data_IF_646303097556
#
_entry.id   IF_646303097556
#
_cell.length_a   1.000
_cell.length_b   1.000
_cell.length_c   1.000
_cell.angle_alpha   90.00
_cell.angle_beta   90.00
_cell.angle_gamma   90.00
#
_symmetry.space_group_name_H-M   'P 1'
#
loop_
_entity.id
_entity.type
_entity.pdbx_description
1 polymer ?
#
# COMPACT_ATOMS: atom_id res chain seq x y z
N UNK A 1 25.22 -20.87 20.44
CA UNK A 1 26.75 -20.06 19.28
C UNK A 1 26.19 -18.61 19.27
N UNK A 2 27.51 -17.68 19.96
CA UNK A 2 27.63 -16.42 20.13
C UNK A 2 27.05 -15.92 18.51
N UNK A 3 26.34 -14.75 18.27
CA UNK A 3 27.10 -14.09 17.39
C UNK A 3 25.96 -12.45 17.32
N UNK A 4 26.07 -11.23 18.18
CA UNK A 4 25.68 -10.29 17.84
C UNK A 4 24.93 -9.49 16.94
N UNK A 5 24.10 -9.83 16.30
CA UNK A 5 24.21 -8.93 14.94
C UNK A 5 22.54 -8.55 14.57
N UNK A 6 21.56 -8.41 16.06
CA UNK A 6 20.63 -8.08 16.27
C UNK A 6 20.81 -6.44 16.07
N UNK A 7 20.96 -5.75 15.69
CA UNK A 7 21.08 -4.28 16.23
C UNK A 7 20.18 -3.72 15.78
N UNK A 8 19.12 -3.54 16.78
CA UNK A 8 18.30 -2.98 17.22
C UNK A 8 18.62 -1.22 16.88
N UNK A 9 18.69 -0.53 15.69
CA UNK A 9 19.08 0.63 15.23
C UNK A 9 17.46 1.44 16.13
N UNK A 10 17.70 2.38 16.60
CA UNK A 10 16.72 3.86 16.63
C UNK A 10 15.68 3.39 18.55
N UNK A 11 15.15 4.26 19.23
CA UNK A 11 14.35 4.28 20.07
C UNK A 11 12.87 4.47 20.29
N UNK A 12 12.43 4.51 19.03
CA UNK A 12 11.06 4.91 18.34
C UNK A 12 10.85 5.36 17.23
N UNK A 13 9.97 4.47 16.54
CA UNK A 13 9.66 4.61 15.22
C UNK A 13 9.91 3.15 14.47
N UNK A 14 10.64 2.24 15.05
CA UNK A 14 10.93 1.01 14.48
C UNK A 14 10.08 0.12 13.55
N UNK A 15 8.78 0.15 14.15
CA UNK A 15 7.39 -0.80 13.64
C UNK A 15 7.08 0.20 12.42
N UNK A 16 7.02 1.44 12.39
CA UNK A 16 6.63 2.00 10.89
C UNK A 16 8.15 2.49 10.05
N UNK A 17 9.46 2.67 10.13
CA UNK A 17 10.93 2.23 9.54
C UNK A 17 10.58 1.13 9.21
N UNK A 18 10.37 0.25 9.52
CA UNK A 18 10.61 -1.13 9.08
C UNK A 18 9.27 -1.37 8.15
N UNK A 19 8.25 -1.34 8.51
CA UNK A 19 7.45 -0.75 7.35
C UNK A 19 7.27 -0.31 5.91
N UNK A 20 7.84 0.99 6.37
CA UNK A 20 8.95 1.07 4.45
C UNK A 20 9.69 1.16 4.26
N UNK A 21 10.68 0.47 4.66
CA UNK A 21 11.48 0.02 3.98
C UNK A 21 11.63 -1.50 3.59
N UNK A 22 10.60 -2.27 3.55
CA UNK A 22 10.24 -3.56 2.97
C UNK A 22 9.49 -3.25 1.93
N UNK A 23 8.49 -1.79 1.40
CA UNK A 23 7.76 -1.68 0.47
C UNK A 23 8.99 -0.70 -0.58
N UNK A 24 10.32 -0.15 0.00
CA UNK A 24 11.59 0.54 -0.51
C UNK A 24 12.28 -0.80 -1.48
N UNK A 25 12.10 -2.10 -0.47
CA UNK A 25 13.33 -2.88 -1.13
C UNK A 25 12.53 -3.41 -2.26
N UNK A 26 11.26 -3.85 -2.62
CA UNK A 26 10.66 -4.32 -3.70
C UNK A 26 10.97 -3.25 -4.51
N UNK A 27 11.02 -2.10 -4.29
CA UNK A 27 11.03 -0.99 -5.36
C UNK A 27 12.85 -1.38 -5.29
N UNK A 28 13.58 -1.32 -4.84
CA UNK A 28 15.15 -1.14 -5.39
C UNK A 28 15.33 -2.60 -5.91
N UNK A 29 14.89 -3.71 -5.60
CA UNK A 29 14.92 -4.99 -6.56
C UNK A 29 14.12 -4.63 -7.99
N UNK A 30 13.52 -3.68 -8.39
CA UNK A 30 12.83 -4.35 -9.22
C UNK A 30 11.34 -4.53 -9.56
N UNK A 31 11.30 -5.58 -8.39
CA UNK A 31 9.54 -5.68 -8.51
C UNK A 31 8.33 -4.83 -8.49
N UNK A 32 8.91 -3.77 -8.16
CA UNK A 32 7.08 -2.90 -8.28
C UNK A 32 7.89 -1.50 -8.55
N UNK A 33 7.60 -0.86 -9.69
CA UNK A 33 7.89 0.25 -10.27
C UNK A 33 7.76 1.92 -9.35
N UNK A 34 6.16 1.68 -8.51
CA UNK A 34 5.78 2.19 -7.72
C UNK A 34 5.29 1.77 -6.08
N UNK A 35 5.80 2.79 -5.11
CA UNK A 35 5.74 1.77 -4.11
C UNK A 35 3.41 1.94 -3.60
N UNK A 36 2.86 1.44 -4.16
CA UNK A 36 1.62 1.79 -4.18
C UNK A 36 1.18 0.18 -3.24
N UNK A 37 1.88 -0.49 -2.57
CA UNK A 37 1.05 -1.69 -1.89
C UNK A 37 0.78 -0.90 -0.49
N UNK A 38 -0.74 -1.56 -0.27
CA UNK A 38 -0.72 -0.57 1.20
C UNK A 38 0.31 -1.98 2.78
N UNK A 39 0.91 -2.47 2.36
CA UNK A 39 1.04 -3.59 3.39
C UNK A 39 0.89 -3.65 4.51
N UNK A 40 1.16 -2.07 5.42
CA UNK A 40 1.04 -1.87 6.12
C UNK A 40 -0.54 -2.38 6.96
N UNK A 41 -1.42 -2.07 5.64
CA UNK A 41 -3.16 -2.85 6.05
C UNK A 41 -3.20 -4.22 6.50
N UNK A 42 -2.34 -4.54 6.12
CA UNK A 42 -2.15 -6.62 6.30
C UNK A 42 -1.58 -6.47 7.67
N UNK A 43 -0.61 -6.04 7.81
CA UNK A 43 0.29 -6.15 9.39
C UNK A 43 -0.95 -5.43 10.38
N UNK A 44 -1.34 -4.16 10.32
CA UNK A 44 -2.47 -4.11 11.31
C UNK A 44 -3.68 -4.79 11.25
N UNK A 45 -4.45 -5.33 10.24
CA UNK A 45 -5.45 -6.02 10.20
C UNK A 45 -4.71 -7.22 11.35
N UNK A 46 -3.73 -7.74 11.08
CA UNK A 46 -3.26 -9.28 11.61
C UNK A 46 -1.90 -8.66 12.71
N UNK A 47 -2.26 -7.75 13.47
CA UNK A 47 -0.99 -7.14 14.57
C UNK A 47 -0.80 -8.07 15.09
N UNK A 48 -1.46 -9.18 15.74
CA UNK A 48 -1.06 -9.90 17.19
C UNK A 48 0.07 -10.99 16.75
N UNK A 49 -0.32 -11.52 14.72
CA UNK A 49 0.17 -12.76 14.25
C UNK A 49 1.57 -12.26 13.97
N UNK A 50 1.88 -11.07 13.56
CA UNK A 50 2.95 -9.99 12.89
C UNK A 50 3.76 -10.37 14.30
N UNK A 51 3.67 -9.76 15.37
CA UNK A 51 4.55 -9.68 16.84
C UNK A 51 5.24 -10.87 17.39
N UNK A 52 3.79 -12.27 17.34
CA UNK A 52 3.75 -13.69 17.67
C UNK A 52 5.17 -14.09 16.52
N UNK A 53 5.08 -13.63 15.42
CA UNK A 53 6.46 -14.59 14.32
C UNK A 53 7.17 -13.63 14.50
N UNK A 54 7.43 -12.43 15.16
CA UNK A 54 8.57 -11.67 14.72
C UNK A 54 9.54 -12.05 16.20
N UNK A 55 8.92 -12.05 17.69
CA UNK A 55 9.21 -12.88 18.34
C UNK A 55 9.79 -13.89 18.30
N UNK A 56 9.46 -15.25 17.63
CA UNK A 56 9.92 -16.10 17.37
C UNK A 56 11.27 -16.06 16.38
N UNK A 57 11.46 -15.23 15.77
CA UNK A 57 12.71 -15.06 14.53
C UNK A 57 13.54 -14.37 16.04
N UNK A 58 13.36 -13.48 16.86
CA UNK A 58 14.02 -12.79 18.09
C UNK A 58 14.89 -14.09 18.57
N UNK A 59 13.88 -14.69 19.32
CA UNK A 59 14.17 -15.73 20.50
C UNK A 59 14.98 -17.32 19.63
N UNK A 60 14.15 -17.62 18.74
CA UNK A 60 14.60 -18.82 18.25
C UNK A 60 14.86 -19.42 16.91
N UNK A 61 15.07 -18.12 16.16
CA UNK A 61 15.39 -17.83 14.60
C UNK A 61 14.33 -19.00 13.64
N UNK A 62 13.62 -18.84 14.06
CA UNK A 62 12.08 -19.28 13.00
C UNK A 62 11.99 -18.21 12.14
N UNK A 63 12.94 -18.33 10.98
CA UNK A 63 12.38 -17.25 9.79
C UNK A 63 11.64 -17.76 8.92
N UNK A 64 11.22 -19.35 8.60
CA UNK A 64 10.57 -19.55 7.69
C UNK A 64 9.01 -19.30 7.65
N UNK A 65 8.29 -19.26 8.89
CA UNK A 65 7.26 -19.09 9.00
C UNK A 65 6.84 -17.45 9.02
N UNK A 66 7.92 -16.47 9.33
CA UNK A 66 7.90 -14.95 8.99
C UNK A 66 7.81 -15.14 7.88
N UNK A 67 9.18 -15.87 6.72
CA UNK A 67 9.26 -14.97 5.71
C UNK A 67 7.78 -15.42 4.48
N UNK A 68 7.02 -16.71 5.59
CA UNK A 68 5.47 -17.08 4.55
C UNK A 68 4.43 -16.19 4.88
N UNK A 69 4.61 -15.61 5.92
CA UNK A 69 3.65 -14.59 6.36
C UNK A 69 4.16 -12.91 5.67
N UNK A 70 5.41 -12.69 5.56
CA UNK A 70 5.46 -11.70 4.90
C UNK A 70 5.34 -11.23 3.14
N UNK A 71 5.69 -13.24 2.50
CA UNK A 71 5.07 -13.59 1.59
C UNK A 71 3.35 -13.18 0.65
N UNK A 72 2.63 -13.75 1.65
CA UNK A 72 1.48 -13.84 1.84
C UNK A 72 0.61 -11.97 2.05
N UNK A 73 1.53 -11.81 2.93
CA UNK A 73 1.38 -9.72 3.23
C UNK A 73 1.17 -9.62 1.97
N UNK A 74 2.49 -9.56 0.87
CA UNK A 74 3.09 -8.94 -0.19
C UNK A 74 1.75 -9.08 -1.16
N UNK A 75 1.40 -10.70 -1.44
CA UNK A 75 0.66 -11.51 -2.28
C UNK A 75 -1.26 -10.68 -2.14
N UNK A 76 -1.76 -10.57 -0.60
CA UNK A 76 -2.96 -10.15 -1.03
C UNK A 76 -3.12 -8.56 -0.92
N UNK A 77 -1.83 -7.84 -0.82
CA UNK A 77 -2.02 -6.28 -0.73
C UNK A 77 -1.79 -5.68 -1.75
N UNK A 78 -1.06 -6.85 -3.03
CA UNK A 78 -1.20 -6.55 -4.37
C UNK A 78 -2.23 -7.06 -4.98
N UNK A 79 -3.10 -7.92 -4.75
CA UNK A 79 -4.39 -8.06 -5.20
C UNK A 79 -5.83 -7.34 -5.21
N UNK A 80 -5.49 -6.79 -3.31
CA UNK A 80 -6.21 -5.46 -3.02
C UNK A 80 -5.75 -4.31 -3.22
N UNK A 81 -4.65 -4.02 -3.96
CA UNK A 81 -4.17 -2.82 -4.58
C UNK A 81 -4.65 -2.81 -5.95
N UNK A 82 -4.26 -4.20 -6.31
CA UNK A 82 -4.84 -4.27 -7.86
C UNK A 82 -6.42 -3.88 -8.18
N UNK A 83 -7.18 -4.42 -7.56
CA UNK A 83 -9.02 -4.61 -7.65
C UNK A 83 -9.08 -2.79 -6.82
N UNK A 84 -8.42 -2.11 -5.95
CA UNK A 84 -8.52 -0.89 -5.97
C UNK A 84 -8.55 0.06 -6.85
N UNK A 85 -7.32 -0.10 -7.87
CA UNK A 85 -6.82 0.51 -8.74
C UNK A 85 -8.03 0.09 -10.21
N UNK A 86 -8.90 -1.01 -10.40
CA UNK A 86 -9.48 -1.12 -11.25
C UNK A 86 -10.93 -0.67 -10.65
N UNK A 87 -11.39 -1.17 -9.70
CA UNK A 87 -12.70 -0.08 -8.87
C UNK A 87 -12.01 1.51 -9.38
N UNK A 88 -11.27 2.20 -9.04
CA UNK A 88 -11.37 3.68 -9.42
C UNK A 88 -11.22 4.03 -10.86
N UNK A 89 -10.90 2.83 -11.73
CA UNK A 89 -10.67 3.40 -13.13
C UNK A 89 -11.79 3.11 -14.00
N UNK A 90 -13.10 2.18 -13.43
CA UNK A 90 -14.44 2.03 -13.89
C UNK A 90 -15.18 3.18 -13.25
N UNK A 91 -14.77 3.28 -12.10
CA UNK A 91 -15.88 4.75 -11.40
C UNK A 91 -15.58 5.96 -12.23
N UNK A 92 -14.34 5.87 -13.28
CA UNK A 92 -14.39 7.28 -13.28
C UNK A 92 -14.73 7.04 -14.97
N UNK A 93 -14.83 5.97 -15.51
CA UNK A 93 -15.57 5.51 -16.93
C UNK A 93 -17.13 6.19 -16.39
N UNK A 94 -17.60 5.60 -15.54
CA UNK A 94 -19.35 5.67 -15.31
C UNK A 94 -19.22 6.74 -15.19
N UNK A 95 -18.54 7.62 -14.08
CA UNK A 95 -18.70 9.05 -13.96
C UNK A 95 -18.61 10.09 -15.19
N UNK A 96 -17.39 9.60 -15.94
CA UNK A 96 -17.62 10.45 -17.00
C UNK A 96 -18.58 10.17 -18.14
N UNK A 97 -19.19 8.99 -18.74
CA UNK A 97 -20.59 8.49 -18.74
C UNK A 97 -21.85 9.24 -18.43
N UNK A 98 -21.86 9.15 -17.05
CA UNK A 98 -22.88 10.31 -16.61
C UNK A 98 -23.06 11.82 -16.55
N UNK A 99 -21.29 12.15 -16.80
CA UNK A 99 -20.92 13.54 -17.03
C UNK A 99 -21.16 14.19 -18.38
N UNK A 100 -20.68 13.50 -19.32
CA UNK A 100 -21.16 13.75 -20.55
C UNK A 100 -22.66 13.79 -20.63
N UNK A 101 -23.78 12.92 -19.96
CA UNK A 101 -25.57 12.94 -20.19
C UNK A 101 -25.98 13.85 -19.65
N UNK A 102 -25.46 14.60 -18.58
CA UNK A 102 -26.00 15.47 -17.45
C UNK A 102 -25.70 16.76 -17.50
N UNK A 103 -23.96 17.06 -17.74
CA UNK A 103 -23.64 18.69 -18.07
C UNK A 103 -23.96 19.09 -19.30
N UNK A 104 -23.75 20.34 -19.64
CA UNK A 104 -24.03 21.31 -20.03
C UNK A 104 -22.52 21.13 -20.80
N UNK A 105 -22.68 21.01 -22.42
CA UNK A 105 -21.20 20.75 -22.99
C UNK A 105 -19.99 21.74 -22.93
N UNK A 106 -20.75 22.82 -22.20
CA UNK A 106 -19.48 24.12 -22.41
C UNK A 106 -18.75 23.55 -20.79
N UNK A 107 -19.06 22.95 -20.00
CA UNK A 107 -18.57 22.52 -18.51
C UNK A 107 -18.01 21.47 -18.93
N UNK A 108 -18.83 20.22 -19.95
CA UNK A 108 -17.61 18.98 -19.65
C UNK A 108 -16.24 18.93 -20.13
N UNK A 109 -15.41 18.43 -19.89
CA UNK A 109 -14.15 18.02 -20.15
C UNK A 109 -13.46 16.48 -19.58
N UNK A 110 -12.93 16.00 -20.44
CA UNK A 110 -12.41 14.64 -19.50
C UNK A 110 -11.42 15.05 -18.71
N UNK A 111 -10.42 16.09 -19.52
CA UNK A 111 -9.52 16.64 -17.93
C UNK A 111 -10.22 17.41 -16.89
N UNK A 112 -11.18 17.94 -16.78
CA UNK A 112 -12.13 18.04 -15.79
C UNK A 112 -12.71 17.11 -14.60
N UNK A 113 -13.30 15.52 -15.46
CA UNK A 113 -12.94 14.47 -14.65
C UNK A 113 -12.22 13.95 -14.29
N UNK A 114 -10.59 13.70 -14.81
CA UNK A 114 -9.48 12.83 -14.19
C UNK A 114 -8.98 14.16 -13.21
N UNK A 115 -9.36 15.80 -13.37
CA UNK A 115 -8.44 16.60 -12.33
C UNK A 115 -9.04 16.42 -10.96
N UNK A 116 -10.47 16.09 -10.99
CA UNK A 116 -11.59 15.73 -9.62
C UNK A 116 -11.02 14.28 -9.26
N UNK A 117 -10.55 13.30 -9.40
CA UNK A 117 -10.10 11.59 -9.65
C UNK A 117 -8.70 11.97 -8.83
N UNK A 118 -7.59 12.49 -9.62
CA UNK A 118 -6.64 13.04 -8.94
C UNK A 118 -6.68 13.75 -7.78
N UNK A 119 -7.18 14.82 -7.44
CA UNK A 119 -7.61 15.62 -6.53
C UNK A 119 -8.75 15.68 -5.53
N UNK A 120 -9.12 14.69 -5.15
CA UNK A 120 -10.50 14.63 -4.34
C UNK A 120 -11.38 15.09 -3.25
N UNK A 121 -10.39 16.14 -3.11
CA UNK A 121 -10.49 17.38 -2.56
C UNK A 121 -9.80 18.78 -3.00
N UNK A 122 -10.88 19.08 -4.10
CA UNK A 122 -10.45 20.71 -4.85
C UNK A 122 -11.65 21.52 -4.05
N UNK A 123 -10.98 22.76 -3.81
CA UNK A 123 -11.36 23.93 -3.41
C UNK A 123 -11.70 24.93 -4.61
N UNK A 124 -13.14 25.59 -5.00
CA UNK A 124 -13.60 26.49 -5.59
C UNK A 124 -12.19 27.50 -5.59
N UNK A 125 -11.76 28.14 -6.15
CA UNK A 125 -10.80 29.54 -6.13
C UNK A 125 -11.87 30.69 -6.49
N UNK A 126 -12.42 30.98 -5.98
CA UNK A 126 -13.57 32.51 -6.06
C UNK A 126 -12.29 33.41 -6.22
#
# INVERSE_FOLDING_TARGET
CSHSHCSVTFPDGNGRTGRIINILYLVLQGLIDWPVLYLSKFIIDQKNEYYRLLRKVTEQCEWEPWILYMLNAVEETAEFTLKRILDIRDLMDDTMEVAKATLPSRVYSKELIELIFRQPYTKGQF
#
